data_IF_366309443034
#
_entry.id   IF_366309443034
#
_cell.length_a   1.000
_cell.length_b   1.000
_cell.length_c   1.000
_cell.angle_alpha   90.00
_cell.angle_beta   90.00
_cell.angle_gamma   90.00
#
_symmetry.space_group_name_H-M   'P 1'
#
loop_
_entity.id
_entity.type
_entity.pdbx_description
1 polymer ?
#
# COMPACT_ATOMS: atom_id res chain seq x y z
N UNK A 1 36.95 -16.19 13.98
CA UNK A 1 35.67 -15.00 13.72
C UNK A 1 36.28 -14.03 12.43
N UNK A 2 36.59 -14.02 11.43
CA UNK A 2 36.46 -13.38 10.43
C UNK A 2 36.32 -11.61 10.31
N UNK A 3 37.15 -10.95 10.60
CA UNK A 3 36.78 -9.47 10.66
C UNK A 3 36.09 -9.29 8.66
N UNK A 4 34.53 -8.82 8.87
CA UNK A 4 34.60 -8.51 7.15
C UNK A 4 34.84 -7.55 7.38
N UNK A 5 35.38 -6.94 5.98
CA UNK A 5 36.26 -5.55 5.77
C UNK A 5 34.71 -4.33 5.54
N UNK A 6 35.02 -3.39 5.86
CA UNK A 6 34.10 -2.24 6.17
C UNK A 6 33.57 -2.34 4.61
N UNK A 7 32.35 -2.49 4.58
CA UNK A 7 31.85 -2.42 2.85
C UNK A 7 32.28 -0.72 2.59
N UNK A 8 32.83 -0.22 1.45
CA UNK A 8 33.41 0.91 1.11
C UNK A 8 31.95 1.46 0.35
N UNK A 9 31.36 0.45 -0.53
CA UNK A 9 30.01 0.60 -1.29
C UNK A 9 28.45 0.64 -0.49
N UNK A 10 27.87 1.82 -1.16
CA UNK A 10 26.30 1.65 -0.91
C UNK A 10 25.74 -0.03 -1.21
N UNK A 11 25.39 -0.57 -0.08
CA UNK A 11 24.74 -1.89 -0.57
C UNK A 11 23.93 -1.69 -1.59
N UNK A 12 23.60 -2.84 -2.64
CA UNK A 12 23.02 -2.84 -4.03
C UNK A 12 20.81 -3.31 -3.21
N UNK A 13 20.77 -2.92 -3.55
CA UNK A 13 18.91 -3.88 -3.33
C UNK A 13 18.81 -4.97 -3.38
N UNK A 14 18.65 -5.72 -2.41
CA UNK A 14 18.31 -7.31 -3.25
C UNK A 14 17.67 -7.71 -4.12
N UNK A 15 18.12 -8.68 -5.29
CA UNK A 15 17.41 -8.64 -6.44
C UNK A 15 16.91 -9.61 -5.95
N UNK A 16 15.35 -9.73 -6.02
CA UNK A 16 14.14 -10.55 -5.74
C UNK A 16 14.01 -11.49 -6.98
N UNK A 17 13.82 -12.76 -6.84
CA UNK A 17 13.53 -13.72 -7.66
C UNK A 17 11.37 -13.38 -8.12
N UNK A 18 11.30 -12.68 -9.20
CA UNK A 18 9.73 -12.95 -9.45
C UNK A 18 8.48 -13.65 -9.16
N UNK A 19 9.26 -15.14 -9.65
CA UNK A 19 7.98 -15.81 -9.35
C UNK A 19 7.89 -16.30 -8.33
N UNK A 20 9.14 -16.83 -7.53
CA UNK A 20 8.87 -17.48 -6.00
C UNK A 20 8.60 -16.09 -4.92
N UNK A 21 8.97 -14.79 -5.19
CA UNK A 21 8.21 -13.85 -4.67
C UNK A 21 6.69 -13.47 -4.77
N UNK A 22 5.91 -13.70 -6.14
CA UNK A 22 4.90 -13.82 -5.85
C UNK A 22 4.10 -15.31 -5.69
N UNK A 23 4.26 -16.29 -5.60
CA UNK A 23 4.05 -17.44 -4.55
C UNK A 23 4.44 -17.43 -3.63
N UNK A 24 5.06 -16.42 -3.37
CA UNK A 24 5.12 -16.36 -1.39
C UNK A 24 4.01 -15.51 -0.85
N UNK A 25 3.71 -14.65 -1.40
CA UNK A 25 2.37 -13.32 -1.36
C UNK A 25 1.29 -13.69 -1.41
N UNK A 26 1.10 -14.90 -2.77
CA UNK A 26 0.26 -15.52 -3.14
C UNK A 26 -0.43 -16.70 -1.59
N UNK A 27 0.31 -17.16 -1.48
CA UNK A 27 0.34 -18.39 0.04
C UNK A 27 0.12 -17.32 0.73
N UNK A 28 0.81 -16.31 1.25
CA UNK A 28 0.50 -15.36 2.48
C UNK A 28 -1.03 -15.02 2.76
N UNK A 29 -1.59 -14.35 1.03
CA UNK A 29 -2.83 -14.02 0.97
C UNK A 29 -3.69 -15.15 1.27
N UNK A 30 -3.37 -16.51 0.45
CA UNK A 30 -4.67 -17.58 1.17
C UNK A 30 -4.86 -17.82 2.82
N UNK A 31 -3.60 -17.96 3.31
CA UNK A 31 -2.98 -18.22 4.70
C UNK A 31 -3.92 -17.19 5.25
N UNK A 32 -4.16 -15.74 5.00
CA UNK A 32 -5.02 -14.90 5.51
C UNK A 32 -6.63 -14.95 5.27
N UNK A 33 -6.70 -15.64 4.42
CA UNK A 33 -8.71 -15.95 3.85
C UNK A 33 -8.39 -16.96 4.88
N UNK A 34 -7.95 -18.12 5.03
CA UNK A 34 -8.23 -19.16 5.95
C UNK A 34 -8.26 -18.48 7.13
N UNK A 35 -7.50 -17.97 7.95
CA UNK A 35 -7.02 -17.86 9.34
C UNK A 35 -8.72 -16.62 9.40
N UNK A 36 -8.89 -16.18 8.77
CA UNK A 36 -10.31 -15.28 8.90
C UNK A 36 -11.59 -15.60 8.57
N UNK A 37 -11.39 -16.95 8.26
CA UNK A 37 -12.75 -17.94 7.14
C UNK A 37 -13.59 -16.87 5.68
N UNK A 38 -12.80 -15.59 5.60
CA UNK A 38 -13.36 -14.83 4.52
C UNK A 38 -13.05 -15.96 3.59
N UNK A 39 -13.00 -16.14 2.01
CA UNK A 39 -13.43 -16.32 0.85
C UNK A 39 -12.98 -15.16 -0.14
N UNK A 40 -13.59 -13.96 -0.20
CA UNK A 40 -13.40 -13.18 -0.76
C UNK A 40 -12.65 -11.96 -0.99
N UNK A 41 -12.49 -10.89 -1.68
CA UNK A 41 -11.16 -10.01 -1.53
C UNK A 41 -11.40 -8.74 -2.94
N UNK A 42 -11.60 -7.66 -1.85
CA UNK A 42 -11.87 -6.25 -2.63
C UNK A 42 -10.58 -5.36 -2.58
N UNK A 43 -10.35 -5.14 -3.69
CA UNK A 43 -9.44 -4.08 -3.69
C UNK A 43 -9.87 -2.84 -4.76
N UNK A 44 -8.78 -1.67 -4.33
CA UNK A 44 -9.13 -0.22 -4.67
C UNK A 44 -8.09 -0.20 -6.37
N UNK A 45 -9.06 -0.11 -7.33
CA UNK A 45 -8.34 -0.18 -8.62
C UNK A 45 -7.78 1.11 -9.01
N UNK A 46 -6.81 1.59 -9.08
CA UNK A 46 -6.40 3.10 -8.70
C UNK A 46 -6.11 3.40 -10.69
N UNK A 47 -5.52 2.39 -11.05
CA UNK A 47 -5.14 2.38 -12.58
C UNK A 47 -3.25 2.31 -12.07
N UNK A 48 -2.74 2.07 -11.25
CA UNK A 48 -1.60 2.11 -11.12
C UNK A 48 -0.98 0.93 -10.66
N UNK A 49 0.83 0.34 -11.06
CA UNK A 49 1.04 -0.61 -11.01
C UNK A 49 1.14 -1.50 -9.83
N UNK A 50 1.01 -0.74 -8.51
CA UNK A 50 0.79 -1.08 -7.11
C UNK A 50 -1.05 -1.89 -6.87
N UNK A 51 -1.84 -1.33 -7.16
CA UNK A 51 -3.28 -1.81 -7.19
C UNK A 51 -3.43 -2.90 -7.87
N UNK A 52 -2.87 -2.64 -9.45
CA UNK A 52 -2.77 -3.84 -10.26
C UNK A 52 -2.03 -5.32 -9.97
N UNK A 53 -0.94 -5.00 -9.44
CA UNK A 53 -0.23 -6.34 -8.91
C UNK A 53 -0.55 -6.58 -8.10
N UNK A 54 -1.42 -6.02 -6.60
CA UNK A 54 -2.54 -6.70 -5.62
C UNK A 54 -3.50 -7.41 -6.44
N UNK A 55 -4.18 -6.64 -7.31
CA UNK A 55 -5.16 -7.51 -7.84
C UNK A 55 -4.84 -8.91 -8.46
N UNK A 56 -4.05 -9.05 -9.21
CA UNK A 56 -3.19 -10.11 -9.96
C UNK A 56 -3.00 -11.12 -8.61
N UNK A 57 -2.26 -10.68 -7.69
CA UNK A 57 -1.93 -11.89 -6.67
C UNK A 57 -3.33 -12.15 -6.25
N UNK A 58 -3.63 -11.37 -6.10
CA UNK A 58 -5.51 -11.65 -4.89
C UNK A 58 -5.97 -12.79 -6.18
N UNK A 59 -6.30 -12.10 -7.09
CA UNK A 59 -7.01 -13.38 -8.30
C UNK A 59 -5.92 -14.94 -8.34
N UNK A 60 -4.84 -14.81 -8.57
CA UNK A 60 -4.09 -16.10 -8.03
C UNK A 60 -4.61 -16.97 -6.99
N UNK A 61 -4.86 -15.74 -5.24
CA UNK A 61 -5.07 -16.60 -4.47
C UNK A 61 -6.43 -17.15 -4.46
N UNK A 62 -7.42 -16.39 -4.42
CA UNK A 62 -8.58 -16.53 -4.50
C UNK A 62 -9.90 -17.26 -5.75
N UNK A 63 -9.26 -16.58 -6.96
CA UNK A 63 -10.11 -17.04 -8.12
C UNK A 63 -10.28 -15.52 -8.97
N UNK A 64 -10.77 -15.59 -9.53
CA UNK A 64 -11.27 -13.55 -10.06
C UNK A 64 -12.71 -13.90 -9.58
N UNK A 65 -13.39 -14.90 -10.05
CA UNK A 65 -14.76 -14.87 -9.18
C UNK A 65 -15.06 -14.59 -8.29
N UNK A 66 -14.30 -14.63 -7.26
CA UNK A 66 -13.77 -14.13 -5.70
C UNK A 66 -13.13 -12.77 -5.51
N UNK A 67 -12.76 -11.95 -6.34
CA UNK A 67 -11.97 -10.60 -6.08
C UNK A 67 -13.13 -9.92 -7.14
N UNK A 68 -13.02 -8.72 -6.29
CA UNK A 68 -13.73 -7.26 -6.53
C UNK A 68 -13.06 -6.00 -6.73
N UNK A 69 -12.49 -5.40 -7.96
CA UNK A 69 -11.68 -4.62 -8.40
C UNK A 69 -12.96 -3.08 -8.26
N UNK A 70 -12.82 -2.37 -7.15
CA UNK A 70 -13.68 -0.91 -7.31
C UNK A 70 -12.79 0.05 -8.00
N UNK A 71 -13.31 0.44 -8.52
CA UNK A 71 -12.50 2.03 -9.42
C UNK A 71 -13.70 3.30 -9.12
N UNK A 72 -12.80 4.08 -8.39
CA UNK A 72 -13.19 5.29 -7.24
C UNK A 72 -13.12 6.61 -7.46
N UNK A 73 -13.55 7.09 -9.33
CA UNK A 73 -12.82 8.31 -9.87
C UNK A 73 -13.13 9.57 -8.89
N UNK A 74 -12.59 10.37 -8.69
CA UNK A 74 -12.97 12.06 -8.31
C UNK A 74 -12.80 12.83 -9.79
N UNK A 75 -13.59 13.74 -9.91
CA UNK A 75 -13.55 14.60 -11.00
C UNK A 75 -12.58 15.28 -11.58
N UNK A 76 -11.27 15.43 -10.62
CA UNK A 76 -10.00 15.22 -11.27
C UNK A 76 -9.23 14.23 -11.72
N UNK A 77 -9.54 13.26 -11.37
CA UNK A 77 -9.06 11.89 -12.05
C UNK A 77 -8.67 11.57 -13.19
N UNK A 78 -7.58 10.95 -13.57
CA UNK A 78 -7.41 10.83 -15.09
C UNK A 78 -8.44 9.68 -15.89
N UNK A 79 -8.47 10.08 -17.06
CA UNK A 79 -8.87 9.53 -17.50
C UNK A 79 -8.72 8.09 -17.94
N UNK A 80 -7.19 8.30 -18.42
CA UNK A 80 -5.87 7.30 -18.27
C UNK A 80 -6.25 6.43 -17.12
N UNK A 81 -6.11 6.81 -15.59
CA UNK A 81 -5.94 5.69 -15.12
C UNK A 81 -7.67 5.23 -14.79
N UNK A 82 -8.55 5.22 -15.13
CA UNK A 82 -9.72 4.66 -15.12
C UNK A 82 -9.66 3.66 -16.68
N UNK A 83 -9.22 3.59 -17.56
CA UNK A 83 -8.71 2.89 -18.75
C UNK A 83 -7.64 2.04 -18.28
N UNK A 84 -6.78 2.42 -17.38
CA UNK A 84 -5.85 1.37 -16.92
C UNK A 84 -6.41 0.27 -15.88
N UNK A 85 -7.19 0.69 -15.00
CA UNK A 85 -7.98 0.05 -14.26
C UNK A 85 -8.91 -1.26 -15.10
N UNK A 86 -9.15 -0.40 -15.76
CA UNK A 86 -10.28 -1.39 -16.76
C UNK A 86 -9.21 -2.29 -17.35
N UNK A 87 -8.85 -1.98 -17.93
CA UNK A 87 -7.38 -2.94 -18.29
C UNK A 87 -7.08 -4.34 -17.40
N UNK A 88 -6.46 -4.01 -16.29
CA UNK A 88 -6.97 -4.56 -14.94
C UNK A 88 -7.82 -5.68 -14.92
N UNK A 89 -9.29 -5.41 -14.76
CA UNK A 89 -10.20 -5.66 -15.11
C UNK A 89 -10.35 -6.77 -15.68
N UNK A 90 -10.18 -6.41 -17.36
CA UNK A 90 -10.19 -7.13 -18.39
C UNK A 90 -9.30 -8.40 -18.59
N UNK A 91 -7.88 -7.73 -17.93
CA UNK A 91 -6.85 -8.99 -18.55
C UNK A 91 -7.23 -10.17 -16.90
N UNK A 92 -7.98 -9.75 -16.01
CA UNK A 92 -8.08 -11.13 -15.05
C UNK A 92 -9.44 -11.91 -14.98
N UNK A 93 -10.50 -10.64 -15.57
CA UNK A 93 -12.28 -11.36 -15.81
C UNK A 93 -12.42 -11.61 -14.59
N UNK A 94 -11.95 -10.54 -13.57
CA UNK A 94 -12.92 -10.46 -12.32
C UNK A 94 -14.09 -9.16 -12.62
N UNK A 95 -14.83 -9.34 -11.06
CA UNK A 95 -15.74 -9.06 -10.75
C UNK A 95 -15.45 -6.98 -10.45
N UNK A 96 -16.16 -6.14 -11.50
CA UNK A 96 -15.89 -5.03 -11.04
C UNK A 96 -16.89 -3.69 -11.16
N UNK A 97 -17.09 -2.45 -9.80
CA UNK A 97 -17.40 -1.58 -10.02
C UNK A 97 -17.19 0.01 -9.68
N UNK A 98 -17.79 0.64 -10.38
CA UNK A 98 -17.18 2.18 -10.03
C UNK A 98 -18.37 2.77 -9.09
N UNK A 99 -17.52 3.44 -8.30
CA UNK A 99 -18.09 4.57 -7.23
C UNK A 99 -17.41 5.79 -7.36
N UNK A 100 -18.06 6.47 -7.97
CA UNK A 100 -17.60 8.20 -8.45
C UNK A 100 -17.83 8.69 -6.83
N UNK A 101 -16.66 9.13 -6.46
CA UNK A 101 -16.24 9.68 -5.17
C UNK A 101 -16.86 11.21 -4.96
N UNK A 102 -16.94 12.01 -6.22
CA UNK A 102 -17.40 13.60 -6.34
C UNK A 102 -18.30 14.15 -4.99
N UNK A 103 -19.62 13.21 -5.04
CA UNK A 103 -20.46 13.79 -4.24
C UNK A 103 -20.11 13.24 -2.88
N UNK A 104 -19.16 12.88 -2.50
CA UNK A 104 -18.97 12.77 -1.06
C UNK A 104 -17.63 13.82 -1.02
N UNK A 105 -17.07 14.09 -1.75
CA UNK A 105 -15.98 14.99 -1.07
C UNK A 105 -16.42 16.49 -1.60
N UNK A 106 -16.76 16.47 -2.33
CA UNK A 106 -17.24 18.29 -2.42
C UNK A 106 -17.97 18.78 -1.36
N UNK A 107 -19.30 17.95 -0.88
CA UNK A 107 -20.13 18.64 -0.01
C UNK A 107 -19.20 18.62 1.21
N UNK A 108 -18.47 17.55 1.56
CA UNK A 108 -17.55 18.00 2.73
C UNK A 108 -16.47 18.98 2.82
N UNK A 109 -15.49 19.06 1.70
CA UNK A 109 -14.98 19.92 1.44
C UNK A 109 -15.56 21.53 2.23
N UNK A 110 -16.66 21.93 1.01
CA UNK A 110 -17.38 22.86 1.56
C UNK A 110 -18.00 23.23 2.49
N UNK A 111 -18.08 22.18 3.61
CA UNK A 111 -18.74 22.53 4.85
C UNK A 111 -17.34 22.81 5.46
N UNK A 112 -15.95 22.31 5.30
CA UNK A 112 -14.99 22.72 5.94
C UNK A 112 -14.08 23.55 5.84
N UNK A 113 -14.56 24.77 4.63
CA UNK A 113 -14.11 25.86 4.17
C UNK A 113 -12.63 25.72 3.40
N UNK A 114 -12.52 26.60 2.77
CA UNK A 114 -11.48 26.86 1.63
C UNK A 114 -9.67 26.38 2.59
N UNK A 115 -9.33 25.67 2.58
CA UNK A 115 -7.65 26.32 2.60
C UNK A 115 -7.15 26.63 1.35
N UNK A 116 -5.99 27.27 1.70
CA UNK A 116 -5.24 28.02 0.02
C UNK A 116 -3.97 26.92 -0.22
N UNK A 117 -3.31 27.14 -1.29
CA UNK A 117 -2.16 26.44 -1.62
C UNK A 117 -2.01 25.24 -1.19
N UNK A 118 -0.87 24.51 -0.76
CA UNK A 118 -0.05 23.10 -0.79
C UNK A 118 -0.94 22.59 0.57
N UNK A 119 -1.58 23.30 1.54
CA UNK A 119 -2.17 22.95 2.28
C UNK A 119 -3.82 22.08 2.03
N UNK A 120 -4.06 23.13 1.27
CA UNK A 120 -5.72 22.51 0.74
C UNK A 120 -5.00 21.47 -0.43
N UNK A 121 -4.14 21.19 -0.86
CA UNK A 121 -4.18 19.62 -1.82
C UNK A 121 -4.06 18.84 -0.64
N UNK A 122 -2.82 19.03 -0.23
CA UNK A 122 -2.69 17.56 0.95
C UNK A 122 -4.32 17.19 1.64
N UNK A 123 -5.12 18.26 2.05
CA UNK A 123 -6.07 18.09 3.23
C UNK A 123 -7.52 17.47 1.65
N UNK A 124 -7.50 17.58 0.41
CA UNK A 124 -8.74 17.10 -0.09
C UNK A 124 -7.83 16.10 -0.54
N UNK A 125 -6.83 15.83 -1.28
CA UNK A 125 -5.96 14.20 -1.46
C UNK A 125 -6.31 13.57 0.05
N UNK A 126 -6.54 13.79 1.35
CA UNK A 126 -6.70 12.97 2.33
C UNK A 126 -8.32 12.68 2.43
N UNK A 127 -8.83 13.66 2.36
CA UNK A 127 -10.52 13.86 2.18
C UNK A 127 -10.79 12.76 1.21
N UNK A 128 -9.82 12.58 -0.06
CA UNK A 128 -10.73 11.79 -0.94
C UNK A 128 -9.77 10.40 -0.71
N UNK A 129 -8.97 10.25 -0.35
CA UNK A 129 -8.18 8.86 0.40
C UNK A 129 -9.15 7.87 1.25
N UNK A 130 -9.39 8.84 2.06
CA UNK A 130 -10.92 8.53 3.44
C UNK A 130 -11.99 8.11 3.09
N UNK A 131 -12.39 8.48 2.16
CA UNK A 131 -13.84 8.54 1.03
C UNK A 131 -13.48 7.00 0.35
N UNK A 132 -12.00 6.69 -0.78
CA UNK A 132 -12.16 5.52 -1.08
C UNK A 132 -12.15 4.77 -0.39
N UNK A 133 -11.49 4.81 1.39
CA UNK A 133 -11.40 3.78 2.36
C UNK A 133 -13.11 3.31 2.82
N UNK A 134 -13.61 4.08 2.95
CA UNK A 134 -15.31 4.01 3.07
C UNK A 134 -15.95 3.14 2.33
N UNK A 135 -15.44 3.67 0.77
CA UNK A 135 -16.15 2.99 0.03
C UNK A 135 -15.98 1.49 0.13
N UNK A 136 -14.19 1.38 0.36
CA UNK A 136 -14.01 -0.24 0.24
C UNK A 136 -14.40 -1.15 1.39
N UNK A 137 -14.34 -0.54 2.41
CA UNK A 137 -15.34 -1.19 3.36
C UNK A 137 -16.64 -1.31 3.90
N UNK A 138 -17.64 -0.76 2.69
CA UNK A 138 -18.71 -1.01 2.74
C UNK A 138 -19.10 -1.93 1.75
N UNK A 139 -18.06 -1.96 0.60
CA UNK A 139 -17.94 -3.12 -0.39
C UNK A 139 -17.65 -4.12 0.03
N UNK A 140 -16.86 -3.71 0.93
CA UNK A 140 -16.15 -5.36 1.73
C UNK A 140 -17.61 -6.27 2.53
N UNK A 141 -18.13 -5.39 3.36
CA UNK A 141 -19.32 -6.15 3.94
C UNK A 141 -20.39 -6.46 2.93
N UNK A 142 -20.48 -5.59 1.99
CA UNK A 142 -21.72 -6.46 0.48
C UNK A 142 -21.33 -7.25 0.19
N UNK A 143 -20.13 -7.29 -0.21
CA UNK A 143 -19.51 -8.26 -1.07
C UNK A 143 -18.90 -10.18 -0.30
N UNK A 144 -19.02 -9.57 1.36
CA UNK A 144 -18.31 -10.81 2.39
C UNK A 144 -17.16 -10.59 2.11
N UNK A 145 -15.90 -10.13 1.94
CA UNK A 145 -14.65 -9.77 1.64
C UNK A 145 -13.97 -9.43 2.33
N UNK A 146 -12.57 -9.45 1.84
CA UNK A 146 -11.55 -8.53 2.94
C UNK A 146 -11.00 -7.49 2.24
N UNK A 147 -10.77 -6.45 2.66
CA UNK A 147 -9.83 -5.40 2.13
C UNK A 147 -8.59 -5.96 1.71
N UNK A 148 -7.81 -6.02 0.29
CA UNK A 148 -6.39 -6.01 0.15
C UNK A 148 -5.79 -4.76 0.13
N UNK A 149 -5.22 -3.93 1.10
CA UNK A 149 -4.25 -2.76 1.00
C UNK A 149 -2.91 -3.29 -0.40
N UNK A 150 -2.89 -1.67 -0.91
CA UNK A 150 -2.01 -1.45 -2.18
C UNK A 150 -1.07 -1.17 -1.83
N UNK A 151 -0.75 -0.37 -0.64
CA UNK A 151 0.55 0.19 -0.23
C UNK A 151 1.81 -0.64 -0.63
N UNK A 152 3.19 -0.13 -0.67
CA UNK A 152 4.37 -0.89 -0.66
C UNK A 152 5.16 -0.72 0.14
N UNK A 153 6.20 -1.13 0.49
CA UNK A 153 7.23 -0.60 1.44
C UNK A 153 8.12 0.11 2.08
N UNK A 154 8.30 1.14 0.62
CA UNK A 154 9.00 2.42 0.31
C UNK A 154 7.85 3.15 0.88
N UNK A 155 6.40 3.41 0.73
CA UNK A 155 5.61 3.99 0.78
C UNK A 155 4.97 4.28 2.15
N UNK A 156 4.91 2.85 2.76
CA UNK A 156 4.90 2.93 4.44
C UNK A 156 6.11 3.78 4.70
N UNK A 157 7.24 3.04 4.81
CA UNK A 157 8.30 3.81 5.42
C UNK A 157 8.48 4.99 5.43
N UNK A 158 8.44 5.51 4.56
CA UNK A 158 8.24 7.24 4.00
C UNK A 158 6.77 7.71 4.25
N UNK A 159 6.13 7.08 4.76
CA UNK A 159 4.76 7.89 5.18
C UNK A 159 3.98 8.48 4.02
N UNK A 160 4.56 8.28 2.98
CA UNK A 160 3.60 8.38 1.53
C UNK A 160 2.24 8.10 1.52
N UNK A 161 1.33 7.69 2.64
CA UNK A 161 -0.13 7.52 2.57
C UNK A 161 -0.98 8.41 3.55
N UNK A 162 -2.52 7.95 3.33
CA UNK A 162 -2.97 8.87 4.52
C UNK A 162 -3.42 7.88 5.29
N UNK A 163 -3.06 8.24 6.48
CA UNK A 163 -3.65 7.64 7.68
C UNK A 163 -5.00 6.94 7.65
N UNK A 164 -6.04 5.92 7.51
CA UNK A 164 -7.25 5.42 8.23
C UNK A 164 -7.90 6.05 6.43
N UNK A 165 -6.81 5.99 5.44
CA UNK A 165 -7.37 6.52 3.81
C UNK A 165 -6.19 5.05 3.36
N UNK A 166 -5.83 5.20 2.01
CA UNK A 166 -5.24 4.52 1.41
C UNK A 166 -4.46 3.53 1.84
N UNK A 167 -3.94 4.44 3.52
CA UNK A 167 -2.81 3.25 4.42
C UNK A 167 -4.09 1.80 5.21
N UNK A 168 -5.59 2.00 5.11
CA UNK A 168 -6.37 1.20 5.87
C UNK A 168 -6.46 -0.18 4.99
N UNK A 169 -6.27 -0.62 5.50
CA UNK A 169 -6.42 -2.33 4.90
C UNK A 169 -6.68 -3.84 6.08
N UNK A 170 -7.41 -4.65 5.80
CA UNK A 170 -7.32 -6.06 6.34
C UNK A 170 -5.86 -6.38 6.31
N UNK A 171 -4.84 -6.42 5.77
CA UNK A 171 -3.41 -7.58 4.99
C UNK A 171 -3.20 -6.35 3.93
N UNK A 172 -1.88 -6.53 4.27
CA UNK A 172 -1.21 -5.35 3.34
C UNK A 172 0.06 -6.46 1.91
N UNK A 173 -0.44 -7.12 1.15
CA UNK A 173 0.18 -7.96 0.39
C UNK A 173 1.55 -7.82 -0.14
N UNK A 174 1.92 -6.75 -0.57
CA UNK A 174 2.86 -5.90 -0.90
C UNK A 174 3.63 -5.13 0.11
N UNK A 175 3.43 -5.37 1.05
CA UNK A 175 3.93 -3.83 2.44
C UNK A 175 5.28 -4.33 2.48
N UNK A 176 6.11 -5.49 2.15
CA UNK A 176 7.44 -5.73 2.06
C UNK A 176 8.31 -5.48 0.62
N UNK A 177 7.58 -5.05 0.04
CA UNK A 177 7.82 -5.06 -1.22
C UNK A 177 8.67 -3.30 -1.76
N UNK A 178 9.60 -2.95 -1.95
CA UNK A 178 10.40 -1.85 -2.56
C UNK A 178 9.89 -1.68 -3.75
N UNK A 179 9.55 -0.13 -4.10
CA UNK A 179 8.45 0.04 -5.26
C UNK A 179 9.33 -0.39 -6.64
N UNK A 180 10.54 -0.47 -6.38
CA UNK A 180 11.59 -1.29 -7.78
C UNK A 180 11.69 -2.44 -7.76
N UNK A 181 11.30 -3.14 -7.08
CA UNK A 181 10.91 -4.75 -6.67
C UNK A 181 9.89 -4.94 -7.21
N UNK A 182 8.79 -4.51 -6.59
CA UNK A 182 7.47 -4.44 -7.01
C UNK A 182 7.26 -4.64 -8.84
N UNK A 183 8.47 -3.84 -9.70
CA UNK A 183 7.71 -3.53 -10.59
C UNK A 183 8.16 -4.80 -11.60
N UNK A 184 9.07 -5.87 -11.08
CA UNK A 184 9.41 -7.19 -11.60
C UNK A 184 8.21 -8.42 -11.34
N UNK A 185 8.32 -8.13 -9.96
CA UNK A 185 6.85 -8.59 -9.93
C UNK A 185 5.34 -8.83 -10.84
N UNK A 186 5.29 -6.99 -10.68
CA UNK A 186 4.50 -6.80 -11.79
C UNK A 186 4.44 -7.56 -13.09
N UNK A 187 5.74 -7.18 -13.63
CA UNK A 187 5.48 -7.66 -15.23
C UNK A 187 5.76 -9.29 -15.11
N UNK A 188 6.44 -10.19 -14.12
CA UNK A 188 5.84 -12.03 -14.04
C UNK A 188 4.88 -12.15 -14.11
N UNK A 189 3.37 -11.33 -13.23
CA UNK A 189 2.18 -11.66 -13.00
C UNK A 189 1.53 -11.53 -14.64
N UNK A 190 1.94 -10.92 -15.62
CA UNK A 190 1.47 -10.37 -16.75
C UNK A 190 0.53 -8.96 -16.72
N UNK A 191 1.03 -8.31 -15.92
CA UNK A 191 0.29 -7.01 -15.57
C UNK A 191 0.38 -6.37 -16.59
N UNK A 192 -0.39 -5.67 -17.04
CA UNK A 192 -0.61 -4.84 -18.78
C UNK A 192 1.03 -4.31 -18.76
N UNK A 193 2.21 -3.88 -19.69
CA UNK A 193 3.37 -3.20 -19.85
C UNK A 193 3.07 -1.96 -19.76
N UNK A 194 2.11 -1.28 -20.27
CA UNK A 194 1.78 0.12 -19.75
C UNK A 194 1.05 0.84 -18.51
N UNK A 195 0.78 -0.24 -17.77
CA UNK A 195 1.12 -0.12 -16.28
C UNK A 195 2.26 0.17 -15.40
N UNK A 196 2.76 -0.70 -15.81
CA UNK A 196 3.88 -1.33 -15.39
C UNK A 196 5.14 -0.16 -15.52
N UNK A 197 5.21 0.70 -16.61
CA UNK A 197 6.09 1.49 -16.87
C UNK A 197 5.81 2.70 -16.77
N UNK A 198 4.21 3.21 -16.38
CA UNK A 198 3.86 4.43 -16.04
C UNK A 198 4.49 5.04 -15.11
N UNK A 199 5.10 6.35 -14.90
CA UNK A 199 4.65 6.80 -13.70
C UNK A 199 4.01 7.13 -12.71
N UNK A 200 4.39 6.46 -11.18
CA UNK A 200 4.47 6.64 -10.48
C UNK A 200 3.23 7.98 -10.14
N UNK A 201 1.91 7.90 -9.46
CA UNK A 201 1.77 8.81 -8.94
C UNK A 201 -0.01 8.64 -8.05
N UNK A 202 -0.51 9.08 -7.28
CA UNK A 202 -1.50 9.16 -6.01
C UNK A 202 -2.45 9.44 -7.23
N UNK A 203 -2.82 10.57 -8.16
CA UNK A 203 -3.64 10.83 -9.20
C UNK A 203 -5.39 11.67 -8.41
N UNK A 204 -4.39 12.52 -7.38
CA UNK A 204 -5.55 13.04 -6.73
C UNK A 204 -4.87 14.82 -7.15
N UNK A 205 -4.48 14.77 -8.02
CA UNK A 205 -4.71 16.62 -8.81
C UNK A 205 -3.34 16.88 -10.30
N UNK A 206 -4.31 17.15 -11.10
CA UNK A 206 -3.62 17.23 -12.46
C UNK A 206 -1.76 17.16 -12.67
N UNK A 207 -1.28 16.67 -13.23
CA UNK A 207 0.32 16.86 -13.03
C UNK A 207 0.91 15.81 -11.86
N UNK A 208 -0.11 15.65 -11.24
CA UNK A 208 0.81 15.28 -9.43
C UNK A 208 1.84 13.46 -10.25
N UNK A 209 2.79 13.57 -9.55
CA UNK A 209 3.93 12.64 -9.44
C UNK A 209 3.97 12.04 -8.27
N UNK A 210 4.64 10.80 -8.01
CA UNK A 210 5.17 10.67 -6.84
C UNK A 210 6.42 11.18 -6.52
N UNK A 211 7.39 11.52 -7.71
CA UNK A 211 8.98 11.76 -7.45
C UNK A 211 9.26 13.22 -7.52
N UNK A 212 8.34 13.53 -8.44
CA UNK A 212 7.99 15.25 -8.27
C UNK A 212 7.74 15.61 -6.90
N UNK A 213 6.67 15.30 -5.67
CA UNK A 213 6.20 15.56 -4.43
C UNK A 213 7.68 15.02 -3.81
N UNK A 214 8.50 13.73 -3.99
CA UNK A 214 8.99 13.46 -2.79
C UNK A 214 10.70 14.13 -3.26
N UNK A 215 10.73 14.51 -4.64
CA UNK A 215 11.68 15.45 -5.15
C UNK A 215 12.72 14.11 -5.18
N UNK A 216 12.80 12.92 -5.33
CA UNK A 216 13.76 11.79 -5.61
C UNK A 216 12.79 11.15 -5.96
N UNK A 217 14.01 9.75 -6.97
CA UNK A 217 13.65 8.73 -7.44
C UNK A 217 13.12 7.88 -6.40
N UNK A 218 12.57 6.91 -6.62
CA UNK A 218 12.06 5.76 -6.19
C UNK A 218 13.11 4.74 -6.39
N UNK A 219 14.34 4.74 -7.34
CA UNK A 219 15.47 4.05 -7.21
C UNK A 219 16.73 4.29 -5.81
N UNK A 220 16.74 5.49 -5.74
CA UNK A 220 17.67 6.57 -5.05
C UNK A 220 16.63 6.15 -3.32
N UNK A 221 15.38 6.51 -3.43
CA UNK A 221 15.19 6.35 -1.74
C UNK A 221 14.69 4.43 -1.68
N UNK A 222 14.88 3.71 -2.26
CA UNK A 222 14.57 2.21 -2.48
C UNK A 222 16.39 1.91 -1.68
N UNK A 223 17.13 2.48 -1.66
CA UNK A 223 18.79 1.94 -1.65
C UNK A 223 19.10 2.84 -0.59
N UNK A 224 18.83 3.99 -0.38
CA UNK A 224 18.65 4.68 0.66
C UNK A 224 18.01 3.95 2.82
N UNK A 225 16.54 3.73 2.04
CA UNK A 225 15.94 2.37 2.80
C UNK A 225 16.61 1.36 2.98
N UNK A 226 17.34 0.75 2.31
CA UNK A 226 17.53 -0.56 2.61
C UNK A 226 18.85 -0.25 3.06
N UNK A 227 19.69 0.29 3.22
CA UNK A 227 20.81 0.45 3.98
C UNK A 227 20.31 1.27 5.31
N UNK A 228 19.51 2.25 5.63
CA UNK A 228 18.89 2.42 6.62
C UNK A 228 18.20 1.38 7.49
N UNK A 229 17.38 0.75 6.81
CA UNK A 229 16.20 -0.27 7.86
C UNK A 229 16.55 -1.33 7.76
N UNK A 230 17.10 -2.18 6.74
CA UNK A 230 17.53 -3.27 6.00
C UNK A 230 18.53 -3.57 7.15
N UNK A 231 19.80 -3.05 6.41
CA UNK A 231 20.74 -2.76 7.09
C UNK A 231 21.60 -2.62 8.25
N UNK A 232 20.22 -1.77 9.17
CA UNK A 232 20.59 -0.76 10.00
C UNK A 232 21.92 -0.10 9.98
N UNK A 233 21.88 0.45 8.77
CA UNK A 233 23.45 1.11 8.73
C UNK A 233 22.90 2.59 9.29
N UNK A 234 24.16 3.56 9.73
CA UNK A 234 23.83 5.01 10.87
C UNK A 234 23.77 5.59 9.72
N UNK A 235 23.45 7.08 9.82
CA UNK A 235 23.79 8.17 8.24
C UNK A 235 25.12 8.12 8.03
N UNK A 236 25.96 8.44 9.07
CA UNK A 236 27.50 8.73 8.93
C UNK A 236 27.87 7.43 8.22
N UNK A 237 27.58 6.41 8.09
CA UNK A 237 27.57 5.25 7.44
C UNK A 237 27.31 4.88 5.78
N UNK A 238 26.16 5.51 5.78
CA UNK A 238 25.87 5.61 4.45
C UNK A 238 26.18 6.84 3.80
N UNK A 239 26.24 7.74 4.77
CA UNK A 239 27.61 9.12 3.70
C UNK A 239 28.49 8.65 3.33
N UNK A 240 29.54 7.26 4.28
CA UNK A 240 30.81 7.52 4.14
C UNK A 240 30.66 6.33 3.09
N UNK A 241 29.86 5.44 3.21
CA UNK A 241 30.00 4.66 1.67
C UNK A 241 29.58 5.21 0.13
N UNK A 242 28.92 6.54 0.20
CA UNK A 242 28.60 7.21 -1.13
C UNK A 242 27.22 7.51 -1.06
N UNK A 243 26.62 7.55 -0.31
CA UNK A 243 25.11 7.79 -0.47
C UNK A 243 25.18 9.36 -0.61
N UNK A 244 24.81 9.93 -1.03
CA UNK A 244 24.34 11.35 -1.07
C UNK A 244 23.54 11.83 0.30
N UNK A 245 24.38 12.98 1.10
CA UNK A 245 24.58 12.97 3.18
C UNK A 245 22.49 13.54 3.05
N UNK A 246 22.51 14.84 1.70
CA UNK A 246 20.98 15.54 1.79
C UNK A 246 20.04 14.76 1.85
N UNK A 247 20.27 13.32 1.15
CA UNK A 247 19.01 12.53 0.74
C UNK A 247 18.70 11.33 2.02
N UNK A 248 20.04 10.88 2.23
CA UNK A 248 20.70 9.97 4.08
C UNK A 248 19.72 10.57 4.89
N UNK A 249 20.20 11.65 5.45
CA UNK A 249 19.41 12.83 6.62
C UNK A 249 17.95 13.19 6.00
N UNK A 250 17.52 13.33 5.40
CA UNK A 250 16.04 13.60 4.92
C UNK A 250 14.95 12.42 4.84
N UNK A 251 15.70 11.17 4.52
CA UNK A 251 14.69 9.77 4.71
C UNK A 251 15.17 9.27 6.27
N UNK A 252 16.09 9.56 6.85
CA UNK A 252 16.50 9.19 8.19
C UNK A 252 15.47 9.61 9.40
N UNK A 253 15.28 11.22 8.85
CA UNK A 253 14.00 11.97 9.30
C UNK A 253 12.63 11.63 9.03
N UNK A 254 12.88 11.49 7.72
CA UNK A 254 10.91 10.94 7.39
C UNK A 254 10.54 9.83 7.88
N UNK A 255 11.41 8.81 8.09
CA UNK A 255 10.78 7.55 8.50
C UNK A 255 10.73 7.47 10.00
N UNK A 256 11.73 8.45 10.76
CA UNK A 256 11.23 8.46 12.11
C UNK A 256 9.74 9.39 12.07
N UNK A 257 9.85 10.51 11.68
CA UNK A 257 8.79 11.47 11.82
C UNK A 257 7.24 10.42 11.56
N UNK A 258 7.33 9.36 10.35
CA UNK A 258 5.80 8.73 10.15
C UNK A 258 6.11 7.51 10.28
N UNK A 259 6.66 7.37 11.73
CA UNK A 259 6.74 6.19 12.36
C UNK A 259 4.78 6.06 12.72
N UNK A 260 4.40 6.72 13.58
CA UNK A 260 3.00 6.78 13.84
C UNK A 260 2.01 6.35 13.04
N UNK A 261 2.65 6.35 11.75
CA UNK A 261 1.57 5.74 10.60
C UNK A 261 1.07 4.50 10.62
N UNK A 262 2.17 4.23 10.99
CA UNK A 262 2.97 2.45 10.72
C UNK A 262 2.42 1.57 11.86
N UNK A 263 2.23 1.92 13.09
CA UNK A 263 1.51 1.99 14.28
C UNK A 263 -0.16 1.76 14.66
N UNK A 264 -0.56 0.98 15.35
CA UNK A 264 -1.87 0.93 15.99
C UNK A 264 -1.69 2.04 16.61
N UNK A 265 -2.66 2.80 17.33
CA UNK A 265 -3.24 3.63 17.90
C UNK A 265 -2.55 2.73 19.26
N UNK A 266 -1.73 4.46 20.34
CA UNK A 266 -1.25 3.47 21.08
C UNK A 266 -2.18 3.70 22.36
N UNK A 267 -1.92 2.65 23.33
CA UNK A 267 -3.16 2.14 24.79
C UNK A 267 -2.18 2.91 26.06
N UNK A 268 -2.99 3.46 26.75
CA UNK A 268 -2.56 3.79 27.56
C UNK A 268 -2.63 2.07 28.46
N UNK A 269 -1.48 1.55 29.04
CA UNK A 269 -1.17 0.30 29.74
C UNK A 269 -1.58 0.71 31.15
N UNK A 270 -2.80 0.30 31.44
CA UNK A 270 -3.61 0.20 33.31
C UNK A 270 -3.65 -1.20 33.75
N UNK A 271 -3.54 -2.49 32.65
CA UNK A 271 -3.43 -3.82 33.20
C UNK A 271 -2.78 -4.56 33.15
N UNK A 272 -2.42 -5.88 33.55
CA UNK A 272 -1.86 -6.91 33.08
C UNK A 272 -1.82 -7.51 32.03
N UNK A 273 -3.15 -7.14 31.09
CA UNK A 273 -3.44 -8.12 29.62
C UNK A 273 -4.08 -6.62 29.29
N UNK A 274 -3.38 -6.00 28.19
CA UNK A 274 -3.77 -5.26 26.98
C UNK A 274 -3.95 -5.65 25.87
N UNK A 275 -5.24 -5.24 25.15
CA UNK A 275 -5.72 -6.00 23.71
C UNK A 275 -4.42 -5.37 22.61
N UNK A 276 -4.16 -6.28 21.90
CA UNK A 276 -3.49 -5.76 21.01
C UNK A 276 -1.63 -5.72 21.30
N UNK A 277 -0.76 -5.64 22.72
CA UNK A 277 -0.13 -5.75 23.14
C UNK A 277 0.42 -6.75 23.98
N UNK A 278 -0.34 -7.18 24.88
CA UNK A 278 0.18 -8.38 25.90
C UNK A 278 -0.98 -9.07 25.53
N UNK A 279 -2.56 -9.07 25.28
CA UNK A 279 -3.07 -10.04 25.21
C UNK A 279 -3.47 -10.41 23.68
N UNK A 280 -2.73 -11.03 23.20
CA UNK A 280 -2.83 -11.49 21.66
C UNK A 280 -3.41 -13.39 21.73
N UNK A 281 -4.20 -13.55 22.39
CA UNK A 281 -5.49 -14.68 22.50
C UNK A 281 -6.73 -14.35 22.63
N UNK A 282 -7.86 -15.00 22.07
CA UNK A 282 -7.34 -16.22 21.54
C UNK A 282 -6.79 -16.21 20.16
N UNK A 283 -5.65 -16.65 19.59
CA UNK A 283 -5.11 -16.99 18.51
C UNK A 283 -6.59 -18.03 17.56
N UNK A 284 -6.68 -17.44 16.37
CA UNK A 284 -7.60 -17.68 15.22
C UNK A 284 -6.80 -19.61 14.86
N UNK A 285 -7.72 -20.43 15.42
CA UNK A 285 -8.04 -21.87 14.91
C UNK A 285 -8.16 -21.68 13.85
N UNK A 286 -6.92 -22.86 12.94
CA UNK A 286 -7.47 -23.31 11.79
C UNK A 286 -9.28 -24.05 11.35
N UNK A 287 -10.04 -23.94 11.42
CA UNK A 287 -11.09 -24.35 10.63
C UNK A 287 -12.39 -23.91 11.82
N UNK A 288 -12.01 -22.78 12.40
CA UNK A 288 -13.61 -22.29 13.28
C UNK A 288 -14.40 -21.84 12.25
N UNK A 289 -15.63 -22.31 11.73
CA UNK A 289 -16.54 -21.48 10.77
C UNK A 289 -16.91 -20.19 11.39
N UNK A 290 -16.93 -19.19 10.97
CA UNK A 290 -17.54 -17.85 11.43
C UNK A 290 -18.73 -18.26 11.67
N UNK A 291 -19.92 -18.27 12.78
CA UNK A 291 -20.97 -18.11 12.95
C UNK A 291 -20.98 -17.09 12.22
N UNK A 292 -22.31 -17.57 11.09
CA UNK A 292 -22.80 -16.33 10.23
C UNK A 292 -24.02 -15.41 11.05
N UNK A 293 -23.50 -14.48 11.36
CA UNK A 293 -24.06 -12.95 12.10
C UNK A 293 -23.39 -12.28 12.56
N UNK A 294 -23.36 -10.57 11.86
CA UNK A 294 -22.61 -9.76 11.84
C UNK A 294 -23.15 -9.37 13.22
N UNK A 295 -22.08 -8.69 13.64
CA UNK A 295 -22.47 -8.05 15.03
C UNK A 295 -22.95 -6.54 14.49
N UNK A 296 -23.86 -6.22 14.69
CA UNK A 296 -24.02 -4.72 14.42
C UNK A 296 -23.58 -3.48 14.74
#
# INVERSE_FOLDING_TARGET
>A
MTARSPQTEPPPLPVIEPATTADLIVAFISAQMSQTGFSRIVVGLSGGVDSATVAFLAARAVGPDNLLGVRMPYRTSSPASETDALRVVQALGCRTERVEITPMVDPLLGLMGEAQGDEAQVRRGNVMARQRMIVLYDKSVEFDALVAGTSNKTEALLGYTTQYGDGASAFAPIGDLYKSQLRAVAEHLGVPAEIVVKPPSADLWPGQTDEGELGRTYDELDRTLFALVDRRWTVERCVAAGLEPDLVEWVAARVARMEYKRQMPPVAKISLRTPGIDHLYPRRRPGSRRTSKPIG
#
